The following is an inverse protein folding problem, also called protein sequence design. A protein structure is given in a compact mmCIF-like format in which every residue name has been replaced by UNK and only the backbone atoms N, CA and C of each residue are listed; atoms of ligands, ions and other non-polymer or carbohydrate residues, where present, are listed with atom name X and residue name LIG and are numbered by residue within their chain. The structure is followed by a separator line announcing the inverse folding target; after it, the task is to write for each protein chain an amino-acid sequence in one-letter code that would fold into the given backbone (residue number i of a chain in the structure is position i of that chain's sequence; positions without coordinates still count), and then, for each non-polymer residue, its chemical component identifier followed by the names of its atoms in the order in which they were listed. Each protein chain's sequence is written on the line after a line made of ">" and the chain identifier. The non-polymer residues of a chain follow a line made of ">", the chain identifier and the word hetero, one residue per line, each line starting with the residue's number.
data_IF_061350744385
#
_entry.id   IF_061350744385
#
_cell.length_a   1.000
_cell.length_b   1.000
_cell.length_c   1.000
_cell.angle_alpha   90.00
_cell.angle_beta   90.00
_cell.angle_gamma   90.00
#
_symmetry.space_group_name_H-M   'P 1'
#
loop_
_entity.id
_entity.type
_entity.pdbx_description
1 polymer ?
#
# COMPACT_ATOMS: atom_id res chain seq x y z
N UNK A 1 -4.75 -5.24 27.00
CA UNK A 1 -3.47 -4.55 26.04
C UNK A 1 -4.34 -4.33 24.73
N UNK A 2 -4.00 -3.19 24.00
CA UNK A 2 -4.56 -2.97 22.47
C UNK A 2 -3.76 -3.98 21.76
N UNK A 3 -4.58 -4.64 20.77
CA UNK A 3 -4.03 -5.15 19.85
C UNK A 3 -3.82 -4.84 18.54
N UNK A 4 -2.18 -4.69 18.57
CA UNK A 4 -2.27 -4.05 16.95
C UNK A 4 -2.70 -4.22 15.88
N UNK A 5 -4.25 -3.58 15.53
CA UNK A 5 -4.81 -3.76 14.87
C UNK A 5 -4.41 -3.22 12.98
N UNK A 6 -3.57 -2.06 13.85
CA UNK A 6 -3.44 -1.07 12.50
C UNK A 6 -2.00 -1.27 11.84
N UNK A 7 -1.79 -2.25 10.45
CA UNK A 7 -0.37 -1.69 10.02
C UNK A 7 -0.48 -0.16 8.93
N UNK A 8 0.99 0.54 8.23
CA UNK A 8 0.87 2.01 7.98
C UNK A 8 2.11 2.09 7.25
N UNK A 9 1.78 2.10 6.35
CA UNK A 9 2.96 2.07 5.39
C UNK A 9 2.73 3.53 4.48
N UNK A 10 3.39 4.64 4.39
CA UNK A 10 3.86 6.10 3.90
C UNK A 10 4.58 6.59 3.05
N UNK A 11 4.26 7.43 2.12
CA UNK A 11 5.19 7.84 0.76
C UNK A 11 6.56 7.54 0.98
N UNK A 12 7.40 8.26 1.93
CA UNK A 12 8.53 7.77 1.57
C UNK A 12 8.73 6.91 2.83
N UNK A 13 9.54 5.62 2.62
CA UNK A 13 9.68 4.56 3.32
C UNK A 13 10.87 4.94 4.65
N UNK A 14 9.70 4.70 5.95
CA UNK A 14 10.34 5.76 7.08
C UNK A 14 11.30 4.15 7.80
N UNK A 15 12.40 4.08 7.28
CA UNK A 15 13.59 2.86 7.57
C UNK A 15 14.48 3.24 8.60
N UNK A 16 14.74 2.50 9.18
CA UNK A 16 15.46 3.11 10.30
C UNK A 16 17.25 2.83 9.41
N UNK A 17 17.69 3.55 9.65
CA UNK A 17 19.24 3.82 8.83
C UNK A 17 20.52 3.12 9.47
N UNK A 18 20.29 2.91 10.98
CA UNK A 18 21.05 2.10 11.39
C UNK A 18 20.86 0.48 11.45
N UNK A 19 19.41 0.04 11.32
CA UNK A 19 19.34 -1.04 11.25
C UNK A 19 19.04 -1.72 9.57
N UNK A 20 19.44 -3.08 9.55
CA UNK A 20 19.39 -3.70 7.98
C UNK A 20 18.25 -3.88 8.13
N UNK A 21 17.69 -4.48 6.70
CA UNK A 21 16.32 -4.89 6.04
C UNK A 21 15.69 -5.80 7.16
N UNK A 22 16.50 -6.64 7.57
CA UNK A 22 15.21 -7.72 8.12
C UNK A 22 15.02 -6.76 9.60
N UNK A 23 15.70 -6.39 10.16
CA UNK A 23 15.62 -5.88 11.52
C UNK A 23 14.92 -4.76 11.81
N UNK A 24 14.70 -4.15 10.42
CA UNK A 24 13.70 -3.31 10.20
C UNK A 24 12.06 -3.80 10.07
N UNK A 25 12.14 -4.50 9.10
CA UNK A 25 10.57 -5.48 8.79
C UNK A 25 10.64 -6.36 10.59
N UNK A 26 11.20 -6.75 11.63
CA UNK A 26 11.37 -7.31 12.67
C UNK A 26 10.23 -6.22 13.53
N UNK A 27 11.31 -4.94 13.43
CA UNK A 27 11.08 -4.22 14.61
C UNK A 27 9.24 -3.65 14.83
N UNK A 28 8.41 -4.03 14.50
CA UNK A 28 6.60 -3.95 14.70
C UNK A 28 6.84 -5.14 15.88
N UNK A 29 7.11 -6.73 15.73
CA UNK A 29 7.00 -7.29 16.55
C UNK A 29 8.26 -7.52 17.83
N UNK A 30 9.08 -6.41 17.75
CA UNK A 30 9.90 -6.00 19.35
C UNK A 30 8.97 -5.34 19.84
N UNK A 31 8.51 -4.41 19.31
CA UNK A 31 7.43 -3.20 20.28
C UNK A 31 5.74 -4.01 20.40
N UNK A 32 5.53 -4.47 19.93
CA UNK A 32 4.00 -4.99 19.42
C UNK A 32 4.00 -6.71 20.86
N UNK A 33 3.34 -6.69 22.03
CA UNK A 33 3.21 -7.98 22.61
C UNK A 33 2.89 -8.95 21.39
N UNK A 34 3.61 -10.05 21.45
CA UNK A 34 3.55 -10.90 21.05
C UNK A 34 4.65 -12.36 21.50
N UNK A 35 3.76 -13.68 21.65
CA UNK A 35 4.43 -14.53 22.17
C UNK A 35 5.65 -15.49 21.15
N UNK A 36 6.05 -14.76 19.94
CA UNK A 36 7.09 -15.84 18.57
C UNK A 36 8.54 -15.28 19.47
N UNK A 37 9.24 -16.50 19.42
CA UNK A 37 10.70 -16.49 19.58
C UNK A 37 11.48 -15.30 18.25
N UNK A 38 12.81 -15.40 19.05
CA UNK A 38 13.14 -14.61 17.85
C UNK A 38 13.42 -15.32 16.71
N UNK A 39 13.24 -16.56 16.38
CA UNK A 39 13.81 -17.22 15.22
C UNK A 39 11.99 -17.39 14.27
N UNK A 40 11.21 -17.25 14.88
CA UNK A 40 9.85 -17.18 14.22
C UNK A 40 9.52 -15.92 14.56
N UNK A 41 10.46 -14.66 14.15
CA UNK A 41 10.29 -13.16 14.07
C UNK A 41 11.55 -13.13 12.82
N UNK A 42 12.00 -13.64 13.08
CA UNK A 42 13.03 -13.92 11.70
C UNK A 42 12.81 -14.32 10.44
N UNK A 43 12.13 -15.61 10.94
CA UNK A 43 11.32 -16.40 9.54
C UNK A 43 10.04 -15.74 8.84
N UNK A 44 9.32 -14.99 9.82
CA UNK A 44 8.05 -14.44 9.18
C UNK A 44 8.46 -12.95 8.57
N UNK A 45 9.79 -12.54 9.13
CA UNK A 45 10.22 -11.34 8.46
C UNK A 45 10.41 -12.04 6.41
N UNK A 46 11.14 -12.66 7.15
CA UNK A 46 12.17 -13.17 5.57
C UNK A 46 10.57 -14.10 4.31
N UNK A 47 10.44 -14.44 5.39
CA UNK A 47 8.75 -14.84 4.52
C UNK A 47 8.16 -13.52 3.39
N UNK A 48 8.32 -12.85 4.39
CA UNK A 48 7.12 -11.79 3.58
C UNK A 48 8.40 -10.96 2.82
N UNK A 49 9.60 -10.74 3.26
CA UNK A 49 10.80 -10.27 2.08
C UNK A 49 11.03 -11.03 0.91
N UNK A 50 10.84 -12.70 0.83
CA UNK A 50 10.52 -13.61 -0.64
C UNK A 50 9.56 -13.19 -1.13
N UNK A 51 8.01 -13.03 -0.91
CA UNK A 51 7.41 -12.33 -0.85
C UNK A 51 7.27 -11.46 -1.91
N UNK A 52 7.96 -10.40 -1.83
CA UNK A 52 8.54 -8.96 -2.58
C UNK A 52 9.33 -9.12 -3.22
N UNK A 53 10.58 -10.11 -3.47
CA UNK A 53 11.46 -10.15 -3.89
C UNK A 53 12.56 -9.99 -3.68
N UNK A 54 12.69 -9.61 -2.12
CA UNK A 54 14.04 -8.73 -1.78
C UNK A 54 14.88 -9.82 -0.73
N UNK A 55 15.14 -11.24 -1.17
CA UNK A 55 15.33 -12.20 -1.26
C UNK A 55 17.24 -12.38 -1.08
N UNK A 56 18.23 -12.30 -0.26
CA UNK A 56 19.40 -11.81 -0.28
C UNK A 56 19.67 -10.52 0.09
N UNK A 57 18.78 -9.32 0.57
CA UNK A 57 18.40 -8.06 0.67
C UNK A 57 18.77 -8.26 1.94
N UNK A 58 18.43 -8.73 3.42
CA UNK A 58 18.17 -9.05 4.38
C UNK A 58 18.89 -8.01 5.45
N UNK A 59 20.29 -8.25 4.92
CA UNK A 59 21.28 -7.83 6.00
C UNK A 59 21.59 -6.29 5.49
N UNK A 60 21.15 -5.52 4.30
CA UNK A 60 21.62 -4.47 3.86
C UNK A 60 21.34 -3.28 4.39
N UNK A 61 21.79 -2.18 4.39
CA UNK A 61 21.08 -1.02 5.23
C UNK A 61 19.89 -0.50 3.79
N UNK A 62 19.33 0.40 4.46
CA UNK A 62 18.46 0.93 3.77
C UNK A 62 18.95 2.09 2.58
N UNK A 63 20.20 2.60 2.63
CA UNK A 63 21.00 3.29 1.65
C UNK A 63 21.73 2.38 0.21
N UNK A 64 21.62 1.51 0.96
CA UNK A 64 21.85 0.31 0.19
C UNK A 64 21.08 -0.25 -1.16
N UNK A 65 19.65 -0.02 -1.03
CA UNK A 65 18.50 -0.28 -1.60
C UNK A 65 18.12 1.02 -2.50
N UNK A 66 17.28 0.20 -3.82
CA UNK A 66 16.73 1.44 -4.35
C UNK A 66 15.18 2.14 -3.68
N UNK A 67 14.60 2.97 -4.37
CA UNK A 67 13.42 3.81 -3.85
C UNK A 67 12.41 2.23 -3.71
N UNK A 68 12.11 1.87 -4.59
CA UNK A 68 11.10 0.56 -5.04
C UNK A 68 11.33 -0.58 -3.73
N UNK A 69 12.82 -0.50 -3.77
CA UNK A 69 13.44 -1.74 -3.05
C UNK A 69 12.72 -1.21 -1.45
N UNK A 70 13.15 -0.09 -0.96
CA UNK A 70 12.99 0.43 0.26
C UNK A 70 11.27 0.39 0.69
N UNK A 71 10.90 0.16 -0.03
CA UNK A 71 8.95 0.91 -0.24
C UNK A 71 8.53 -0.73 0.09
N UNK A 72 9.20 -1.63 -0.74
CA UNK A 72 8.86 -3.00 -0.64
C UNK A 72 8.70 -3.26 1.06
N UNK A 73 10.20 -3.65 1.60
CA UNK A 73 10.62 -3.91 2.80
C UNK A 73 9.72 -2.41 3.64
N UNK A 74 8.93 -1.44 3.81
CA UNK A 74 8.20 -0.74 4.34
C UNK A 74 7.03 -1.52 4.29
N UNK A 75 6.24 -1.90 3.45
CA UNK A 75 5.31 -2.63 3.19
C UNK A 75 5.20 -4.15 3.78
N UNK A 76 6.64 -5.06 4.09
CA UNK A 76 6.56 -6.15 4.87
C UNK A 76 6.66 -5.61 5.84
N UNK A 77 7.19 -4.58 6.73
CA UNK A 77 6.96 -4.10 8.30
C UNK A 77 5.81 -3.96 8.57
N UNK A 78 5.05 -3.09 7.92
CA UNK A 78 3.92 -3.06 8.34
C UNK A 78 2.69 -3.87 8.02
N UNK A 79 2.98 -5.24 7.58
CA UNK A 79 2.59 -6.17 7.58
C UNK A 79 2.91 -7.24 8.74
N UNK A 80 4.25 -7.91 9.13
CA UNK A 80 5.07 -8.60 10.06
C UNK A 80 4.15 -8.46 11.31
N UNK A 81 3.20 -8.04 11.79
CA UNK A 81 2.89 -8.24 12.47
C UNK A 81 1.25 -8.76 12.68
N UNK A 82 0.77 -8.92 10.89
CA UNK A 82 -0.76 -9.46 10.82
C UNK A 82 -1.71 -8.62 11.26
N UNK A 83 -1.70 -7.35 10.62
CA UNK A 83 -2.95 -6.55 10.90
C UNK A 83 -3.57 -6.73 10.21
N UNK A 84 -4.84 -6.20 11.02
CA UNK A 84 -6.19 -6.46 10.61
C UNK A 84 -6.63 -5.36 9.78
N UNK A 85 -5.89 -4.18 10.03
CA UNK A 85 -6.15 -3.00 8.99
C UNK A 85 -4.90 -2.30 8.14
N UNK A 86 -4.72 -2.27 7.00
CA UNK A 86 -3.19 -1.70 6.51
C UNK A 86 -3.87 -0.35 6.15
N UNK A 87 -3.13 0.15 6.24
CA UNK A 87 -3.36 2.05 5.77
C UNK A 87 -1.80 2.57 5.24
N UNK A 88 -2.16 2.57 3.65
CA UNK A 88 -1.47 2.87 2.84
C UNK A 88 -1.91 4.63 2.27
N UNK A 89 -0.60 5.69 2.93
CA UNK A 89 -0.39 6.68 2.58
C UNK A 89 0.61 7.33 1.63
N UNK A 90 -0.33 7.38 -0.15
CA UNK A 90 0.71 7.63 -0.53
C UNK A 90 1.20 6.61 -1.45
N UNK A 91 1.67 5.78 -1.22
CA UNK A 91 2.52 4.62 -0.91
C UNK A 91 3.33 4.33 -2.48
N UNK A 92 3.18 4.78 -3.23
CA UNK A 92 3.62 4.33 -4.40
C UNK A 92 3.88 5.94 -5.44
N UNK A 93 3.50 7.47 -4.60
CA UNK A 93 3.62 8.77 -5.30
C UNK A 93 5.21 8.83 -5.85
N UNK A 94 6.23 8.35 -5.03
CA UNK A 94 7.41 8.95 -5.16
C UNK A 94 8.32 7.64 -6.32
N UNK A 95 7.40 6.91 -6.71
CA UNK A 95 8.28 5.89 -7.93
C UNK A 95 7.80 6.03 -8.99
N UNK A 96 9.04 5.62 -9.91
CA UNK A 96 8.61 5.83 -11.60
C UNK A 96 7.40 4.71 -11.71
N UNK A 97 6.94 4.85 -13.39
CA UNK A 97 5.70 4.20 -13.63
C UNK A 97 6.34 2.57 -13.59
N UNK A 98 7.32 2.49 -14.03
CA UNK A 98 7.23 1.12 -13.96
C UNK A 98 8.11 0.44 -12.51
N UNK A 99 8.22 0.74 -11.68
CA UNK A 99 8.44 0.64 -10.24
C UNK A 99 7.43 0.69 -9.48
N UNK A 100 6.27 1.48 -9.77
CA UNK A 100 5.20 1.35 -9.40
C UNK A 100 3.92 0.84 -10.09
N UNK A 101 3.54 0.01 -10.79
CA UNK A 101 3.38 -1.11 -11.41
C UNK A 101 3.68 -2.51 -11.11
N UNK A 102 5.30 -2.22 -11.05
CA UNK A 102 5.49 -3.73 -10.00
C UNK A 102 5.02 -4.05 -8.62
N UNK A 103 5.08 -2.95 -7.84
CA UNK A 103 4.87 -3.04 -6.62
C UNK A 103 3.20 -3.04 -6.44
N UNK A 104 2.32 -2.69 -7.35
CA UNK A 104 0.81 -2.95 -7.55
C UNK A 104 0.81 -4.67 -7.54
N UNK A 105 1.86 -4.97 -8.48
CA UNK A 105 1.66 -6.91 -8.44
C UNK A 105 1.67 -7.47 -7.29
N UNK A 106 2.87 -6.59 -6.40
CA UNK A 106 3.04 -7.13 -5.27
C UNK A 106 2.48 -6.94 -4.09
N UNK A 107 1.78 -5.82 -4.16
CA UNK A 107 0.28 -5.60 -3.40
C UNK A 107 -0.80 -6.32 -3.31
N UNK A 108 -1.19 -7.02 -4.69
CA UNK A 108 -1.65 -8.24 -5.14
C UNK A 108 -1.82 -9.30 -4.74
N UNK A 109 0.09 -9.65 -4.61
CA UNK A 109 0.40 -11.01 -3.85
C UNK A 109 0.32 -10.67 -2.61
N UNK A 110 0.71 -9.79 -1.82
CA UNK A 110 0.92 -9.89 -0.72
C UNK A 110 -0.31 -9.72 0.19
N UNK A 111 -1.60 -9.39 -0.86
CA UNK A 111 -3.82 -9.71 -0.04
C UNK A 111 -3.67 -10.77 -0.17
N UNK A 112 -3.19 -11.34 -1.00
CA UNK A 112 -3.54 -12.81 -1.10
C UNK A 112 -2.82 -14.16 -0.23
N UNK A 113 -1.87 -13.52 0.01
CA UNK A 113 -1.11 -14.57 1.46
C UNK A 113 -1.30 -14.08 2.48
N UNK A 114 -1.74 -13.24 2.77
CA UNK A 114 -1.47 -12.25 4.03
C UNK A 114 -3.10 -11.18 3.85
N UNK A 115 -4.12 -11.81 4.17
CA UNK A 115 -5.53 -11.41 4.31
C UNK A 115 -5.52 -10.18 5.22
N UNK A 116 -5.81 -8.24 4.76
CA UNK A 116 -6.22 -7.43 5.49
C UNK A 116 -7.34 -6.36 4.78
N UNK A 117 -8.26 -5.65 5.87
CA UNK A 117 -8.70 -4.54 5.08
C UNK A 117 -7.64 -3.47 5.19
N UNK A 118 -7.68 -3.00 2.78
CA UNK A 118 -6.53 -1.82 2.87
C UNK A 118 -7.50 -0.86 2.98
N UNK A 119 -6.61 0.55 3.59
CA UNK A 119 -7.42 1.91 3.44
C UNK A 119 -6.33 2.32 2.26
N UNK A 120 -6.59 2.79 1.09
CA UNK A 120 -5.19 3.31 0.29
C UNK A 120 -5.86 4.73 0.20
N UNK A 121 -4.92 5.74 0.36
CA UNK A 121 -4.87 7.23 -0.04
C UNK A 121 -4.17 7.33 -1.30
N UNK A 122 -4.79 8.16 -2.49
CA UNK A 122 -4.05 8.34 -3.80
C UNK A 122 -4.82 9.09 -4.29
N UNK A 123 -3.90 9.87 -5.08
CA UNK A 123 -4.36 10.92 -5.83
C UNK A 123 -4.10 10.46 -7.74
N UNK A 124 -3.80 9.18 -7.13
CA UNK A 124 -3.31 7.92 -8.98
C UNK A 124 -4.57 6.88 -9.21
N UNK A 125 -5.83 7.69 -10.21
CA UNK A 125 -7.21 6.90 -10.40
C UNK A 125 -6.26 5.54 -10.99
N UNK A 126 -5.61 5.64 -11.25
CA UNK A 126 -5.29 3.94 -12.04
C UNK A 126 -5.12 3.15 -10.56
N UNK A 127 -4.49 3.46 -9.81
CA UNK A 127 -4.06 2.58 -8.84
C UNK A 127 -5.06 2.28 -7.82
N UNK A 128 -6.37 3.14 -7.61
CA UNK A 128 -6.92 3.19 -6.99
C UNK A 128 -7.99 2.21 -7.45
N UNK A 129 -8.37 2.11 -8.81
CA UNK A 129 -9.04 1.33 -9.17
C UNK A 129 -8.42 -0.11 -9.64
N UNK A 130 -7.20 0.16 -9.76
CA UNK A 130 -6.48 -1.36 -9.81
C UNK A 130 -6.24 -1.77 -8.47
N UNK A 131 -6.44 -1.79 -7.49
CA UNK A 131 -5.49 -2.23 -6.10
C UNK A 131 -7.00 -2.22 -5.26
N UNK A 132 -8.22 -1.12 -5.54
CA UNK A 132 -9.20 -1.66 -4.39
C UNK A 132 -10.55 -1.99 -4.76
N UNK A 133 -11.15 -2.51 -4.00
CA UNK A 133 -12.63 -3.10 -4.46
C UNK A 133 -13.82 -1.91 -4.30
N UNK A 134 -13.55 -0.50 -4.08
CA UNK A 134 -14.13 0.30 -3.80
C UNK A 134 -13.53 1.77 -3.48
N UNK A 135 -13.86 2.43 -4.44
CA UNK A 135 -13.24 4.06 -4.64
C UNK A 135 -14.50 5.35 -3.76
N UNK A 136 -13.86 5.89 -2.84
CA UNK A 136 -14.03 7.56 -2.53
C UNK A 136 -13.85 8.39 -2.50
N UNK A 137 -14.23 9.31 -3.73
CA UNK A 137 -13.85 10.85 -3.71
C UNK A 137 -14.39 11.51 -2.82
N UNK A 138 -13.38 12.39 -2.18
CA UNK A 138 -13.62 13.11 -0.87
C UNK A 138 -13.70 14.61 -1.82
N UNK A 139 -14.82 15.68 -0.92
CA UNK A 139 -14.37 17.01 -1.33
C UNK A 139 -14.44 17.65 -0.26
N UNK A 140 -14.10 19.02 -0.28
CA UNK A 140 -14.37 19.98 0.34
C UNK A 140 -13.27 20.01 1.59
N UNK A 141 -13.31 21.32 2.46
CA UNK A 141 -12.92 21.27 3.85
C UNK A 141 -14.32 21.91 4.59
N UNK A 142 -14.87 20.85 5.52
CA UNK A 142 -14.40 19.66 5.25
C UNK A 142 -14.33 18.56 4.58
N UNK A 143 -13.87 17.89 4.97
CA UNK A 143 -13.88 16.78 3.81
C UNK A 143 -15.05 15.55 4.09
N UNK A 144 -15.78 15.73 2.88
CA UNK A 144 -17.24 14.75 2.35
C UNK A 144 -17.11 13.67 1.77
N UNK A 145 -18.00 12.65 1.43
CA UNK A 145 -17.91 11.90 0.58
C UNK A 145 -18.69 12.38 -0.38
N UNK A 146 -18.22 13.02 -1.60
CA UNK A 146 -18.58 13.48 -2.49
C UNK A 146 -19.34 12.02 -4.15
N UNK A 147 -18.49 11.32 -3.79
CA UNK A 147 -19.17 9.71 -5.13
C UNK A 147 -18.14 8.79 -4.67
N UNK A 148 -18.72 7.46 -4.71
CA UNK A 148 -18.04 6.23 -4.60
C UNK A 148 -19.05 5.01 -5.64
N UNK A 149 -17.30 4.29 -5.86
CA UNK A 149 -18.23 3.88 -7.08
C UNK A 149 -17.14 2.08 -6.73
N UNK A 150 -18.10 1.14 -6.98
CA UNK A 150 -17.57 -0.51 -6.56
C UNK A 150 -17.18 -0.67 -8.15
N UNK A 151 -15.17 -1.02 -7.66
CA UNK A 151 -14.40 -1.59 -8.88
C UNK A 151 -14.89 -3.01 -8.85
N UNK A 152 -14.82 -3.33 -10.03
CA UNK A 152 -15.30 -4.64 -10.54
C UNK A 152 -13.98 -5.66 -10.52
N UNK A 153 -13.22 -6.15 -9.34
CA UNK A 153 -12.20 -6.96 -9.52
C UNK A 153 -12.57 -7.98 -10.06
N UNK A 154 -11.35 -8.66 -10.45
CA UNK A 154 -11.28 -9.98 -10.65
C UNK A 154 -9.91 -10.22 -10.03
N UNK A 155 -10.53 -11.69 -9.65
CA UNK A 155 -9.28 -12.24 -8.54
C UNK A 155 -7.83 -12.25 -7.99
N UNK A 156 -7.53 -11.68 -9.79
CA UNK A 156 -6.07 -11.71 -10.13
C UNK A 156 -6.29 -10.53 -10.94
N UNK A 157 -5.87 -8.86 -11.22
CA UNK A 157 -6.33 -8.46 -12.24
C UNK A 157 -4.59 -8.45 -12.54
N UNK A 158 -4.61 -8.14 -14.04
CA UNK A 158 -3.15 -7.46 -14.87
C UNK A 158 -3.27 -6.59 -15.19
N UNK A 159 -2.50 -5.96 -15.42
CA UNK A 159 -1.99 -4.36 -15.94
C UNK A 159 -2.76 -4.16 -16.96
N UNK A 160 -3.03 -4.93 -17.80
CA UNK A 160 -3.75 -4.91 -19.09
C UNK A 160 -5.19 -4.25 -18.98
N UNK A 161 -5.57 -5.14 -17.88
CA UNK A 161 -7.24 -4.70 -17.36
C UNK A 161 -7.31 -3.07 -17.48
N UNK A 162 -6.59 -2.54 -17.02
CA UNK A 162 -6.49 -0.72 -17.13
C UNK A 162 -6.68 -0.49 -18.01
N UNK A 163 -6.65 -1.11 -19.29
CA UNK A 163 -6.77 -0.38 -21.08
C UNK A 163 -8.04 -0.88 -21.72
N UNK A 164 -8.74 -1.92 -20.71
CA UNK A 164 -10.29 -2.15 -20.78
C UNK A 164 -11.21 -1.11 -21.18
N UNK A 165 -12.08 -1.28 -22.19
CA UNK A 165 -13.17 -0.21 -22.07
C UNK A 165 -13.89 0.08 -20.78
N UNK A 166 -14.26 -0.41 -19.45
CA UNK A 166 -14.70 -0.65 -18.68
C UNK A 166 -13.75 -0.35 -17.42
N UNK A 167 -12.65 -0.11 -17.62
CA UNK A 167 -11.33 0.63 -16.74
C UNK A 167 -11.88 2.12 -17.05
N UNK A 168 -11.36 2.25 -18.67
CA UNK A 168 -11.39 3.23 -18.94
C UNK A 168 -12.56 4.43 -18.76
N UNK A 169 -13.98 3.76 -19.15
CA UNK A 169 -15.09 4.64 -18.57
C UNK A 169 -14.78 4.71 -17.20
N UNK A 170 -14.53 4.26 -16.59
CA UNK A 170 -14.53 4.32 -14.86
C UNK A 170 -13.57 5.07 -14.44
N UNK A 171 -12.36 5.53 -15.32
CA UNK A 171 -11.42 6.64 -14.82
C UNK A 171 -11.99 7.79 -15.28
N UNK A 172 -12.30 7.73 -16.41
CA UNK A 172 -13.20 9.31 -16.89
C UNK A 172 -14.17 9.50 -15.67
N UNK A 173 -14.97 8.50 -15.37
CA UNK A 173 -15.87 8.94 -14.55
C UNK A 173 -15.85 9.43 -13.68
N UNK A 174 -14.47 8.92 -12.63
CA UNK A 174 -13.81 9.38 -11.57
C UNK A 174 -13.26 10.66 -11.58
N UNK A 175 -12.66 11.11 -13.17
CA UNK A 175 -11.83 12.07 -13.14
C UNK A 175 -13.18 13.46 -12.86
N UNK A 176 -14.30 13.36 -13.57
CA UNK A 176 -15.36 13.82 -13.95
C UNK A 176 -15.64 14.27 -11.98
N UNK A 177 -15.75 13.33 -11.59
CA UNK A 177 -16.41 13.49 -9.80
C UNK A 177 -15.29 14.45 -9.12
N UNK A 178 -14.09 13.99 -9.50
CA UNK A 178 -12.71 14.96 -9.11
C UNK A 178 -13.01 16.30 -9.81
N UNK A 179 -13.38 17.05 -10.75
CA UNK A 179 -13.22 18.04 -11.30
C UNK A 179 -14.79 18.62 -10.34
N UNK A 180 -15.67 17.86 -10.35
CA UNK A 180 -16.97 18.93 -9.72
C UNK A 180 -16.77 18.99 -8.29
N UNK A 181 -15.90 18.10 -7.82
CA UNK A 181 -15.11 18.17 -6.03
C UNK A 181 -14.57 19.17 -6.14
N UNK A 182 -13.83 19.90 -6.83
CA UNK A 182 -12.76 21.08 -7.06
C UNK A 182 -13.54 22.41 -7.03
N UNK A 183 -14.57 22.24 -8.25
CA UNK A 183 -15.51 23.03 -8.54
C UNK A 183 -15.86 23.91 -7.52
N UNK A 184 -16.69 23.14 -6.14
CA UNK A 184 -17.48 23.43 -5.57
C UNK A 184 -16.49 24.07 -4.30
N UNK A 185 -15.88 23.75 -4.14
CA UNK A 185 -14.60 24.19 -3.56
C UNK A 185 -14.33 26.44 -3.52
N UNK A 186 -14.55 26.42 -5.12
CA UNK A 186 -14.26 27.80 -5.84
C UNK A 186 -15.30 28.39 -5.47
N UNK A 187 -16.48 27.86 -5.32
CA UNK A 187 -17.49 28.45 -5.13
C UNK A 187 -17.53 28.96 -3.84
N UNK A 188 -16.88 28.63 -2.93
CA UNK A 188 -17.40 28.80 -1.06
C UNK A 188 -16.56 29.70 -0.42
N UNK A 189 -15.17 30.42 -1.80
CA UNK A 189 -14.60 31.38 -0.97
C UNK A 189 -14.85 32.68 -1.07
#
# INVERSE_FOLDING_TARGET
>A
QPKPIVGMAFQNPVLLEWRNILENVILPLEIVPNKLSQLEKERRARTLLSLVGLDGFENKKPSELSGGMRQRASLCRALVHKPEVLILDEPFGALDAFTREDLWQVMHKLRKEEPFTGVLITHDLRESIFLTDEVIVLSGRPATNQYEIKTERSGNPKLESLFEPKSIEMLKNLRHQIEIAQDNQGNKS
#
